data_IF_444673565375
#
_entry.id   IF_444673565375
#
_cell.length_a   1.000
_cell.length_b   1.000
_cell.length_c   1.000
_cell.angle_alpha   90.00
_cell.angle_beta   90.00
_cell.angle_gamma   90.00
#
_symmetry.space_group_name_H-M   'P 1'
#
loop_
_entity.id
_entity.type
_entity.pdbx_description
1 polymer ?
#
# COMPACT_ATOMS: atom_id res chain seq x y z
N UNK A 1 -20.37 -17.34 -26.53
CA UNK A 1 -19.40 -15.93 -26.09
C UNK A 1 -20.31 -15.35 -24.82
N UNK A 2 -21.60 -15.64 -24.52
CA UNK A 2 -22.33 -15.61 -23.58
C UNK A 2 -21.75 -16.56 -21.78
N UNK A 3 -21.90 -17.32 -22.60
CA UNK A 3 -21.18 -18.61 -21.35
C UNK A 3 -19.80 -18.23 -20.82
N UNK A 4 -19.27 -17.72 -21.97
CA UNK A 4 -17.69 -17.08 -21.38
C UNK A 4 -17.37 -16.14 -20.84
N UNK A 5 -18.34 -14.95 -20.80
CA UNK A 5 -18.37 -13.52 -20.57
C UNK A 5 -19.10 -13.99 -19.08
N UNK A 6 -20.07 -14.97 -18.64
CA UNK A 6 -20.08 -15.39 -17.42
C UNK A 6 -19.33 -16.21 -16.26
N UNK A 7 -18.76 -16.53 -16.88
CA UNK A 7 -17.66 -17.18 -16.33
C UNK A 7 -16.55 -16.79 -15.92
N UNK A 8 -16.31 -15.90 -16.62
CA UNK A 8 -15.04 -14.43 -15.99
C UNK A 8 -15.98 -14.20 -15.73
N UNK A 9 -17.05 -13.60 -15.14
CA UNK A 9 -17.47 -12.47 -14.62
C UNK A 9 -17.93 -13.10 -12.79
N UNK A 10 -17.91 -14.12 -12.94
CA UNK A 10 -17.83 -15.54 -11.89
C UNK A 10 -16.72 -15.23 -11.21
N UNK A 11 -15.29 -15.83 -11.65
CA UNK A 11 -14.52 -16.12 -11.33
C UNK A 11 -13.62 -14.30 -10.79
N UNK A 12 -14.12 -13.50 -11.36
CA UNK A 12 -13.44 -11.89 -10.50
C UNK A 12 -14.36 -12.07 -9.80
N UNK A 13 -15.35 -12.49 -9.20
CA UNK A 13 -16.17 -11.78 -8.07
C UNK A 13 -15.32 -12.99 -6.98
N UNK A 14 -15.43 -14.57 -7.03
CA UNK A 14 -14.82 -15.02 -6.31
C UNK A 14 -13.33 -14.48 -5.85
N UNK A 15 -12.53 -14.20 -6.91
CA UNK A 15 -11.11 -13.04 -6.65
C UNK A 15 -11.47 -12.38 -5.84
N UNK A 16 -12.47 -11.73 -5.99
CA UNK A 16 -12.49 -9.79 -5.11
C UNK A 16 -13.04 -10.22 -4.09
N UNK A 17 -13.82 -11.12 -3.54
CA UNK A 17 -14.08 -11.84 -2.50
C UNK A 17 -13.12 -12.27 -1.15
N UNK A 18 -12.21 -13.36 -2.43
CA UNK A 18 -11.13 -13.75 -1.57
C UNK A 18 -10.10 -12.82 -1.14
N UNK A 19 -9.91 -11.82 -2.13
CA UNK A 19 -9.26 -10.65 -1.38
C UNK A 19 -9.50 -10.10 -0.64
N UNK A 20 -11.06 -9.23 -0.10
CA UNK A 20 -10.78 -8.72 0.81
C UNK A 20 -11.06 -9.53 2.27
N UNK A 21 -11.24 -10.88 2.31
CA UNK A 21 -11.21 -11.61 3.01
C UNK A 21 -9.77 -12.18 3.68
N UNK A 22 -8.62 -12.00 2.58
CA UNK A 22 -7.51 -12.16 2.90
C UNK A 22 -6.94 -10.64 3.69
N UNK A 23 -7.48 -9.36 3.03
CA UNK A 23 -6.83 -8.52 3.78
C UNK A 23 -7.30 -8.71 4.67
N UNK A 24 -8.33 -8.75 5.69
CA UNK A 24 -9.12 -8.60 6.87
C UNK A 24 -7.98 -9.43 7.83
N UNK A 25 -7.55 -10.86 7.50
CA UNK A 25 -7.06 -11.31 8.32
C UNK A 25 -5.38 -11.19 7.98
N UNK A 26 -4.89 -10.65 6.99
CA UNK A 26 -3.29 -10.13 7.18
C UNK A 26 -3.27 -8.50 7.23
N UNK A 27 -4.42 -7.65 8.14
CA UNK A 27 -3.97 -6.44 7.82
C UNK A 27 -2.80 -6.00 8.45
N UNK A 28 -2.59 -6.39 9.67
CA UNK A 28 -1.07 -6.09 10.43
C UNK A 28 0.02 -6.05 9.10
N UNK A 29 0.28 -7.70 9.14
CA UNK A 29 1.51 -8.25 8.71
C UNK A 29 1.69 -6.80 6.94
N UNK A 30 0.62 -7.08 6.77
CA UNK A 30 0.31 -5.43 5.10
C UNK A 30 0.46 -4.14 5.57
N UNK A 31 0.35 -4.02 6.63
CA UNK A 31 1.02 -2.61 7.24
C UNK A 31 1.96 -2.32 7.69
N UNK A 32 2.44 -3.61 7.84
CA UNK A 32 4.03 -3.52 8.60
C UNK A 32 4.77 -3.82 7.05
N UNK A 33 4.52 -4.50 6.19
CA UNK A 33 5.46 -4.27 4.79
C UNK A 33 5.03 -3.01 4.05
N UNK A 34 4.11 -2.50 4.24
CA UNK A 34 3.64 -1.15 3.31
C UNK A 34 4.65 -0.23 4.59
N UNK A 35 5.11 -0.17 5.46
CA UNK A 35 6.08 0.48 6.11
C UNK A 35 7.35 0.62 6.26
N UNK A 36 7.50 -0.52 5.73
CA UNK A 36 9.04 -1.38 5.42
C UNK A 36 9.36 -0.23 3.60
N UNK A 37 8.70 -0.64 2.78
CA UNK A 37 8.41 -0.37 1.70
C UNK A 37 8.40 1.06 1.35
N UNK A 38 7.77 2.15 2.39
CA UNK A 38 7.68 3.25 2.31
C UNK A 38 9.42 3.94 3.16
N UNK A 39 9.83 3.39 4.03
CA UNK A 39 11.23 3.53 4.25
C UNK A 39 12.10 3.67 3.40
N UNK A 40 11.96 2.45 2.89
CA UNK A 40 13.12 1.91 1.54
C UNK A 40 13.06 3.04 0.26
N UNK A 41 11.68 3.48 0.12
CA UNK A 41 11.52 4.54 -1.00
C UNK A 41 11.92 5.70 -0.93
N UNK A 42 11.56 5.91 0.64
CA UNK A 42 12.51 7.36 1.26
C UNK A 42 13.65 7.27 1.05
N UNK A 43 14.83 6.36 1.91
CA UNK A 43 15.94 6.09 1.51
C UNK A 43 16.51 6.31 -0.06
N UNK A 44 15.24 5.57 -1.20
CA UNK A 44 15.96 5.82 -2.30
C UNK A 44 15.74 7.25 -3.05
N UNK A 45 14.98 7.97 -2.32
CA UNK A 45 14.44 9.25 -2.77
C UNK A 45 16.03 10.33 -2.16
N UNK A 46 15.86 10.01 -0.80
CA UNK A 46 17.28 10.49 -0.11
C UNK A 46 18.43 10.65 -0.83
N UNK A 47 19.06 9.50 -1.46
CA UNK A 47 19.98 8.97 -2.57
C UNK A 47 20.18 9.53 -3.95
N UNK A 48 19.03 9.82 -4.33
CA UNK A 48 18.44 10.28 -5.73
C UNK A 48 19.24 11.55 -5.63
N UNK A 49 19.83 11.63 -7.18
CA UNK A 49 20.64 12.83 -7.48
C UNK A 49 19.62 13.97 -7.22
N UNK A 50 20.54 15.27 -7.48
CA UNK A 50 19.71 16.78 -6.80
C UNK A 50 18.44 17.16 -7.90
N UNK A 51 17.47 17.39 -7.09
CA UNK A 51 16.58 17.74 -7.30
C UNK A 51 16.45 19.08 -8.30
N UNK A 52 15.84 18.64 -9.57
CA UNK A 52 15.90 20.05 -10.35
C UNK A 52 14.49 20.18 -10.41
N UNK A 53 13.37 21.76 -9.90
CA UNK A 53 12.09 21.69 -10.16
C UNK A 53 11.28 21.17 -8.46
N UNK A 54 12.49 20.85 -7.51
CA UNK A 54 11.22 20.75 -6.22
C UNK A 54 10.94 19.84 -6.20
N UNK A 55 10.63 18.47 -7.20
CA UNK A 55 9.61 17.52 -7.36
C UNK A 55 10.11 15.96 -6.37
N UNK A 56 11.85 16.10 -6.15
CA UNK A 56 12.14 14.88 -5.45
C UNK A 56 11.92 15.62 -3.38
N UNK A 57 12.10 17.02 -3.32
CA UNK A 57 11.96 16.88 -1.83
C UNK A 57 10.29 16.83 -1.56
N UNK A 58 9.67 17.19 -2.00
CA UNK A 58 7.80 17.18 -2.52
C UNK A 58 7.48 15.59 -2.39
N UNK A 59 8.26 15.17 -3.12
CA UNK A 59 7.92 13.36 -2.86
C UNK A 59 8.41 12.40 -1.62
N UNK A 60 9.47 13.58 -0.88
CA UNK A 60 10.14 12.89 0.47
C UNK A 60 9.20 13.30 1.70
N UNK A 61 8.78 14.76 1.55
CA UNK A 61 7.76 14.96 1.81
C UNK A 61 6.44 13.97 2.51
N UNK A 62 5.96 13.66 0.93
CA UNK A 62 4.70 13.20 0.96
C UNK A 62 4.73 11.61 1.55
N UNK A 63 5.53 11.16 1.61
CA UNK A 63 6.30 9.75 2.06
C UNK A 63 6.39 9.57 3.61
N UNK A 64 7.00 11.34 4.12
CA UNK A 64 7.23 11.23 5.19
C UNK A 64 5.90 11.13 5.91
N UNK A 65 4.98 11.81 5.44
CA UNK A 65 3.60 11.78 5.77
C UNK A 65 2.90 10.36 5.38
N UNK A 66 2.53 9.77 4.53
CA UNK A 66 2.44 8.50 4.21
C UNK A 66 2.94 7.44 5.48
N UNK A 67 4.25 7.50 5.98
CA UNK A 67 4.83 6.67 6.22
C UNK A 67 4.45 6.90 8.05
N UNK A 68 3.89 8.71 8.67
CA UNK A 68 3.33 8.51 9.93
C UNK A 68 1.94 8.53 10.02
N UNK A 69 1.15 8.49 8.76
CA UNK A 69 0.12 8.14 8.47
C UNK A 69 0.01 6.23 9.05
N UNK A 70 0.52 5.74 8.16
CA UNK A 70 0.33 3.78 8.37
C UNK A 70 1.06 4.02 9.60
N UNK A 71 2.03 4.17 10.30
CA UNK A 71 2.47 4.39 11.82
C UNK A 71 1.28 4.47 12.87
N UNK A 72 0.50 5.69 12.62
CA UNK A 72 -0.96 5.98 13.21
C UNK A 72 -2.00 4.67 13.32
N UNK A 73 -1.81 4.06 12.12
CA UNK A 73 -3.10 2.73 11.62
C UNK A 73 -2.75 1.25 12.30
N UNK A 74 -1.54 0.97 12.45
CA UNK A 74 -0.69 0.39 13.16
C UNK A 74 -1.07 0.33 14.71
N UNK A 75 -0.60 1.72 15.37
CA UNK A 75 -1.03 2.10 16.51
C UNK A 75 -2.33 2.13 17.10
N UNK A 76 -3.31 2.21 15.93
CA UNK A 76 -4.77 2.12 16.34
C UNK A 76 -5.46 0.55 16.67
N UNK A 77 -4.67 -0.25 15.60
CA UNK A 77 -5.08 -1.51 15.53
C UNK A 77 -4.46 -2.07 16.86
N UNK A 78 -3.49 -1.70 17.14
CA UNK A 78 -3.11 -2.44 18.43
C UNK A 78 -3.54 -2.01 19.60
N UNK A 79 -4.27 -0.96 19.70
CA UNK A 79 -5.50 -0.41 20.75
C UNK A 79 -6.74 -1.39 21.13
N UNK A 80 -6.81 -2.49 19.77
CA UNK A 80 -8.20 -2.59 20.33
C UNK A 80 -7.62 -3.82 21.13
#
# INVERSE_FOLDING_TARGET
>A
MRRTALRAALLTLILAIGFVAGQLSAAQPRMQAALKDLRSARSELNSATADKGGHRNRAVALVNDAIAEVERGIAYDRRR
#
